data_IF_898206055125
#
_entry.id   IF_898206055125
#
_cell.length_a   1.000
_cell.length_b   1.000
_cell.length_c   1.000
_cell.angle_alpha   90.00
_cell.angle_beta   90.00
_cell.angle_gamma   90.00
#
_symmetry.space_group_name_H-M   'P 1'
#
loop_
_entity.id
_entity.type
_entity.pdbx_description
1 polymer ?
#
# COMPACT_ATOMS: atom_id res chain seq x y z
N UNK A 1 -44.31 63.63 26.30
CA UNK A 1 -44.97 63.05 25.97
C UNK A 1 -44.61 61.28 25.96
N UNK A 2 -44.17 60.73 27.47
CA UNK A 2 -43.64 59.15 27.48
C UNK A 2 -44.47 58.10 27.50
N UNK A 3 -44.55 57.38 26.50
CA UNK A 3 -44.69 55.70 27.17
C UNK A 3 -44.25 54.95 26.26
N UNK A 4 -43.14 54.26 26.90
CA UNK A 4 -43.45 52.96 27.14
C UNK A 4 -43.40 51.73 25.92
N UNK A 5 -43.08 50.42 25.94
CA UNK A 5 -42.06 49.56 26.90
C UNK A 5 -42.61 48.00 25.88
N UNK A 6 -41.56 47.13 26.26
CA UNK A 6 -41.49 45.88 26.15
C UNK A 6 -41.68 45.27 24.57
N UNK A 7 -40.89 44.00 24.53
CA UNK A 7 -40.43 42.97 25.40
C UNK A 7 -39.23 42.31 25.02
N UNK A 8 -38.56 42.28 26.24
CA UNK A 8 -37.48 41.16 26.60
C UNK A 8 -36.82 40.01 25.46
N UNK A 9 -35.85 39.14 25.86
CA UNK A 9 -34.97 38.71 26.75
C UNK A 9 -33.69 38.42 26.90
N UNK A 10 -32.58 38.60 27.47
CA UNK A 10 -31.66 37.95 27.84
C UNK A 10 -30.85 36.55 26.96
N UNK A 11 -29.71 36.58 26.40
CA UNK A 11 -28.52 35.95 27.00
C UNK A 11 -27.23 36.46 26.56
N UNK A 12 -26.69 37.49 28.04
CA UNK A 12 -25.36 36.97 28.11
C UNK A 12 -24.90 36.16 29.30
N UNK A 13 -23.87 35.09 28.59
CA UNK A 13 -23.24 34.65 29.50
C UNK A 13 -22.23 33.99 28.95
N UNK A 14 -20.50 34.77 29.36
CA UNK A 14 -19.38 33.85 29.24
C UNK A 14 -18.98 32.74 28.02
N UNK A 15 -17.68 32.89 27.38
CA UNK A 15 -17.09 32.31 27.83
C UNK A 15 -15.83 32.51 26.75
N UNK A 16 -15.40 33.34 27.36
CA UNK A 16 -13.56 33.79 26.63
C UNK A 16 -12.72 32.35 26.99
N UNK A 17 -11.88 32.40 26.33
CA UNK A 17 -10.54 31.84 26.11
C UNK A 17 -10.91 30.15 26.63
N UNK A 18 -10.85 28.97 25.59
CA UNK A 18 -10.20 28.13 25.84
C UNK A 18 -9.15 27.94 24.28
N UNK A 19 -7.97 28.35 24.72
CA UNK A 19 -6.73 27.20 23.94
C UNK A 19 -6.96 26.38 22.40
N UNK A 20 -5.68 27.13 22.23
CA UNK A 20 -5.80 26.05 20.31
C UNK A 20 -5.04 24.69 21.07
N UNK A 21 -5.33 24.08 20.84
CA UNK A 21 -4.22 22.91 21.32
C UNK A 21 -3.12 23.29 20.51
N UNK A 22 -2.15 23.54 20.85
CA UNK A 22 -0.43 23.17 20.44
C UNK A 22 -0.33 21.73 20.84
N UNK A 23 -1.38 20.48 19.73
CA UNK A 23 -1.02 19.39 19.87
C UNK A 23 -0.32 18.91 18.43
N UNK A 24 0.69 19.36 18.21
CA UNK A 24 2.03 18.38 18.03
C UNK A 24 2.07 17.93 16.46
N UNK A 25 3.05 18.42 15.78
CA UNK A 25 4.15 18.08 14.96
C UNK A 25 4.46 16.76 15.46
N UNK A 26 3.62 15.49 15.53
CA UNK A 26 4.18 14.18 15.86
C UNK A 26 4.78 13.64 14.48
N UNK A 27 6.09 13.61 14.47
CA UNK A 27 7.26 13.16 13.79
C UNK A 27 7.32 11.55 13.43
N UNK A 28 6.10 11.51 13.08
CA UNK A 28 6.27 9.62 12.38
C UNK A 28 6.85 9.59 11.75
N UNK A 29 7.89 9.47 11.35
CA UNK A 29 8.93 8.23 10.71
C UNK A 29 8.91 8.79 9.29
N UNK A 30 10.17 9.93 9.11
CA UNK A 30 10.55 10.05 7.57
C UNK A 30 10.76 8.56 6.79
N UNK A 31 10.76 7.57 7.12
CA UNK A 31 10.92 5.98 6.36
C UNK A 31 9.54 5.03 6.05
N UNK A 32 8.24 5.33 6.73
CA UNK A 32 6.83 5.35 6.29
C UNK A 32 6.18 6.06 5.50
N UNK A 33 6.37 6.15 4.23
CA UNK A 33 5.64 6.33 3.07
C UNK A 33 4.03 5.75 3.44
N UNK A 34 3.16 6.09 4.08
CA UNK A 34 2.17 5.37 4.17
C UNK A 34 1.56 4.57 3.12
N UNK A 35 0.90 3.72 2.69
CA UNK A 35 0.39 3.14 1.77
C UNK A 35 -0.84 3.76 0.81
N UNK A 36 -1.03 4.41 1.90
CA UNK A 36 -2.46 5.17 1.40
C UNK A 36 -1.64 6.50 0.84
N UNK A 37 -0.55 7.10 1.34
CA UNK A 37 -0.07 8.11 -0.02
C UNK A 37 0.54 7.58 -0.76
N UNK A 38 1.22 6.38 -0.59
CA UNK A 38 1.41 6.16 -2.09
C UNK A 38 0.34 5.49 -3.33
N UNK A 39 -0.67 5.15 -2.37
CA UNK A 39 -2.18 4.98 -3.62
C UNK A 39 -2.37 6.11 -4.48
N UNK A 40 -2.29 7.24 -3.59
CA UNK A 40 -3.00 8.39 -3.95
C UNK A 40 -1.95 8.87 -5.02
N UNK A 41 -0.84 9.17 -4.73
CA UNK A 41 0.10 9.41 -5.81
C UNK A 41 0.02 8.53 -6.67
N UNK A 42 0.17 7.13 -6.87
CA UNK A 42 -0.14 6.60 -8.22
C UNK A 42 -1.90 7.06 -8.97
N UNK A 43 -2.62 7.13 -8.41
CA UNK A 43 -4.00 7.84 -8.71
C UNK A 43 -3.63 9.12 -9.29
N UNK A 44 -3.11 9.91 -8.49
CA UNK A 44 -2.55 11.14 -9.11
C UNK A 44 -2.04 10.95 -10.45
N UNK A 45 -1.06 10.02 -10.64
CA UNK A 45 -0.10 9.96 -11.60
C UNK A 45 -0.80 9.60 -13.05
N UNK A 46 -2.12 8.66 -12.57
CA UNK A 46 -2.86 8.18 -13.70
C UNK A 46 -4.00 9.28 -13.83
N UNK A 47 -3.70 10.57 -13.46
CA UNK A 47 -4.84 11.70 -13.38
C UNK A 47 -6.69 10.48 -13.45
N UNK A 48 -6.60 9.86 -12.40
CA UNK A 48 -7.89 9.50 -12.68
C UNK A 48 -8.47 9.88 -11.38
N UNK A 49 -9.90 10.41 -11.20
CA UNK A 49 -10.70 10.92 -9.74
C UNK A 49 -10.85 10.14 -8.90
N UNK A 50 -11.02 10.29 -7.54
CA UNK A 50 -11.31 9.62 -6.72
C UNK A 50 -13.08 8.71 -6.80
N UNK A 51 -13.83 9.91 -7.68
CA UNK A 51 -15.40 8.90 -7.64
C UNK A 51 -14.98 7.83 -9.26
N UNK A 52 -13.99 8.35 -9.66
CA UNK A 52 -13.58 7.62 -10.99
C UNK A 52 -13.81 5.85 -10.80
N UNK A 53 -12.40 5.84 -9.81
CA UNK A 53 -11.63 5.09 -9.21
C UNK A 53 -12.62 4.21 -8.28
N UNK A 54 -13.21 4.84 -7.49
CA UNK A 54 -14.41 3.61 -6.86
C UNK A 54 -15.43 3.62 -8.16
N UNK A 55 -15.77 3.82 -8.94
CA UNK A 55 -16.56 3.23 -9.95
C UNK A 55 -15.92 1.73 -10.94
N UNK A 56 -14.85 1.91 -11.19
CA UNK A 56 -14.14 1.21 -11.25
C UNK A 56 -14.14 -0.20 -10.63
N UNK A 57 -13.68 0.00 -9.30
CA UNK A 57 -13.43 -1.00 -8.33
C UNK A 57 -15.10 -1.66 -7.95
N UNK A 58 -16.24 -0.83 -8.40
CA UNK A 58 -17.45 -1.36 -7.96
C UNK A 58 -17.70 -0.96 -6.83
N UNK A 59 -17.50 -0.06 -5.85
CA UNK A 59 -17.27 0.36 -4.48
C UNK A 59 -17.95 2.00 -4.25
N UNK A 60 -18.68 2.13 -3.07
CA UNK A 60 -19.05 3.28 -2.68
C UNK A 60 -17.36 4.46 -2.99
N UNK A 61 -17.56 5.96 -3.40
CA UNK A 61 -16.92 6.51 -3.13
C UNK A 61 -16.11 6.37 -1.23
N UNK A 62 -17.48 6.27 -0.28
CA UNK A 62 -17.00 6.80 0.72
C UNK A 62 -16.11 5.48 1.12
N UNK A 63 -16.06 4.19 0.69
CA UNK A 63 -15.29 3.25 1.05
C UNK A 63 -14.20 3.18 0.73
N UNK A 64 -14.06 3.97 -0.42
CA UNK A 64 -13.05 4.25 -0.88
C UNK A 64 -11.50 4.94 -0.20
N UNK A 65 -12.64 6.11 0.13
CA UNK A 65 -11.93 7.30 0.95
C UNK A 65 -11.15 6.63 1.81
N UNK A 66 -11.74 5.45 2.56
CA UNK A 66 -11.18 4.90 3.76
C UNK A 66 -9.36 4.23 3.36
N UNK A 67 -9.08 3.76 2.56
CA UNK A 67 -7.98 3.71 1.60
C UNK A 67 -6.90 4.37 1.57
N UNK A 68 -7.28 5.76 1.22
CA UNK A 68 -6.83 6.88 0.87
C UNK A 68 -6.04 7.61 2.02
N UNK A 69 -7.03 7.55 3.02
CA UNK A 69 -6.97 8.24 4.48
C UNK A 69 -6.14 7.79 5.42
N UNK A 70 -4.87 8.66 5.44
CA UNK A 70 -3.87 7.96 6.63
C UNK A 70 -4.76 7.72 8.37
N UNK A 71 -5.62 8.56 8.37
CA UNK A 71 -6.26 8.38 9.53
C UNK A 71 -6.88 7.63 9.79
N UNK A 72 -7.38 7.21 8.64
CA UNK A 72 -8.80 5.53 8.87
C UNK A 72 -7.78 4.03 8.60
N UNK A 73 -7.15 4.06 7.77
CA UNK A 73 -6.01 2.87 7.10
C UNK A 73 -4.87 2.97 8.22
N UNK A 74 -4.30 1.76 9.22
CA UNK A 74 -3.18 1.78 9.78
C UNK A 74 -2.55 0.76 9.78
N UNK A 75 -3.05 -0.39 8.46
CA UNK A 75 -2.44 -1.63 8.19
C UNK A 75 -0.95 -0.59 7.40
N UNK A 76 0.03 -1.41 7.24
CA UNK A 76 1.35 -1.11 6.56
C UNK A 76 1.03 -1.44 5.54
N UNK A 77 0.50 -2.56 5.23
CA UNK A 77 0.44 -2.97 3.87
C UNK A 77 -1.23 -3.09 3.14
N UNK A 78 -1.38 -2.61 1.65
CA UNK A 78 -3.13 -2.84 1.13
C UNK A 78 -2.91 -4.77 1.38
N UNK A 79 -4.26 -5.18 1.88
CA UNK A 79 -4.66 -6.65 1.07
C UNK A 79 -4.35 -6.57 -0.40
N UNK A 80 -4.06 -8.10 -0.13
CA UNK A 80 -3.63 -8.74 -1.81
C UNK A 80 -4.95 -8.14 -2.87
N UNK A 81 -6.06 -9.04 -2.02
CA UNK A 81 -7.25 -8.64 -2.94
C UNK A 81 -7.65 -7.34 -3.10
N UNK A 82 -7.20 -6.55 -2.58
CA UNK A 82 -7.50 -5.38 -2.71
C UNK A 82 -6.37 -4.81 -3.97
N UNK A 83 -5.32 -5.29 -3.73
CA UNK A 83 -4.29 -4.64 -4.55
C UNK A 83 -4.25 -4.84 -5.66
N UNK A 84 -4.36 -5.94 -6.37
CA UNK A 84 -5.14 -6.76 -7.54
C UNK A 84 -5.90 -6.20 -8.31
N UNK A 85 -7.09 -5.74 -7.44
CA UNK A 85 -8.26 -4.76 -8.03
C UNK A 85 -7.81 -3.70 -8.21
N UNK A 86 -6.78 -2.97 -7.44
CA UNK A 86 -6.23 -1.08 -7.68
C UNK A 86 -5.17 -1.57 -9.05
N UNK A 87 -4.76 -2.45 -9.31
CA UNK A 87 -3.35 -2.72 -10.49
C UNK A 87 -4.67 -2.97 -11.85
N UNK A 88 -5.93 -4.24 -11.62
CA UNK A 88 -6.57 -3.80 -13.01
C UNK A 88 -7.40 -2.56 -13.40
N UNK A 89 -7.45 -2.15 -12.51
CA UNK A 89 -8.29 -0.78 -12.71
C UNK A 89 -7.51 0.53 -13.21
N UNK A 90 -6.03 0.31 -12.64
CA UNK A 90 -4.83 1.72 -12.80
C UNK A 90 -4.18 0.79 -14.59
N UNK A 91 -3.74 0.15 -14.79
CA UNK A 91 -3.94 -0.63 -15.86
C UNK A 91 -3.92 0.23 -17.34
N UNK A 92 -5.12 0.26 -17.62
CA UNK A 92 -5.75 1.09 -18.91
C UNK A 92 -5.08 2.79 -18.49
N UNK A 93 -4.70 3.21 -17.11
CA UNK A 93 -4.21 4.36 -17.43
C UNK A 93 -2.91 4.11 -17.57
N UNK A 94 -1.96 3.43 -17.79
CA UNK A 94 -0.92 3.27 -17.79
C UNK A 94 0.43 3.04 -16.60
N UNK A 95 -0.52 3.06 -15.28
CA UNK A 95 0.76 2.35 -14.32
C UNK A 95 0.72 0.89 -14.12
N UNK A 96 1.67 0.36 -13.93
CA UNK A 96 2.09 -0.77 -14.28
C UNK A 96 1.50 -1.42 -12.56
N UNK A 97 1.24 -2.59 -13.25
CA UNK A 97 0.77 -3.31 -12.35
C UNK A 97 1.89 -3.50 -11.00
N UNK A 98 2.53 -3.80 -11.11
CA UNK A 98 4.00 -4.30 -10.49
C UNK A 98 3.59 -3.25 -9.07
N UNK A 99 3.98 -1.95 -9.42
CA UNK A 99 3.89 -0.87 -8.70
C UNK A 99 2.62 -0.91 -7.60
N UNK A 100 1.29 -0.90 -7.84
CA UNK A 100 0.49 -1.02 -7.22
C UNK A 100 0.44 -2.09 -6.22
N UNK A 101 1.09 -3.86 -7.07
CA UNK A 101 1.51 -4.80 -6.02
C UNK A 101 2.38 -4.75 -4.81
N UNK A 102 3.40 -3.92 -5.13
CA UNK A 102 4.75 -3.75 -4.38
C UNK A 102 3.71 -2.86 -3.17
N UNK A 103 2.70 -2.20 -2.73
CA UNK A 103 1.89 -1.65 -1.96
C UNK A 103 0.79 -3.00 -1.49
N UNK A 104 1.38 -3.99 -1.71
CA UNK A 104 0.90 -5.17 -0.87
C UNK A 104 1.70 -5.77 -0.39
N UNK A 105 2.90 -5.39 -0.24
CA UNK A 105 3.86 -6.08 0.29
C UNK A 105 4.85 -6.66 -0.83
N UNK A 106 4.36 -7.09 -2.10
CA UNK A 106 4.64 -7.61 -3.44
C UNK A 106 5.94 -7.09 -3.84
N UNK A 107 6.78 -6.63 -2.71
CA UNK A 107 8.20 -6.13 -3.50
C UNK A 107 8.92 -7.04 -4.37
N UNK A 108 8.81 -7.79 -5.63
CA UNK A 108 9.74 -7.90 -6.64
C UNK A 108 10.64 -6.78 -6.81
N UNK A 109 11.12 -6.18 -5.71
CA UNK A 109 12.47 -5.15 -5.88
C UNK A 109 13.31 -4.69 -5.04
N UNK A 110 14.15 -5.86 -5.39
CA UNK A 110 15.52 -5.68 -4.67
C UNK A 110 16.68 -4.64 -5.53
N UNK A 111 15.99 -3.37 -5.13
CA UNK A 111 17.45 -2.34 -5.70
C UNK A 111 17.59 -1.21 -4.90
N UNK A 112 19.13 -1.00 -4.38
CA UNK A 112 19.95 -0.69 -4.67
C UNK A 112 20.81 -1.32 -5.86
N UNK A 113 20.95 -2.66 -5.95
CA UNK A 113 22.28 -3.54 -6.57
C UNK A 113 21.56 -4.44 -6.53
N UNK A 114 20.74 -4.88 -7.94
CA UNK A 114 20.70 -6.14 -8.33
C UNK A 114 21.39 -6.99 -7.67
N UNK A 115 21.03 -8.45 -7.57
CA UNK A 115 21.44 -9.47 -7.29
C UNK A 115 22.94 -9.98 -8.14
N UNK A 116 22.14 -9.90 -9.45
CA UNK A 116 22.82 -10.12 -10.80
C UNK A 116 23.64 -9.05 -10.88
N UNK A 117 23.23 -8.05 -10.37
CA UNK A 117 24.91 -6.89 -10.44
C UNK A 117 25.41 -7.37 -9.12
N UNK A 118 25.56 -7.50 -8.23
CA UNK A 118 25.98 -8.10 -7.22
C UNK A 118 27.04 -9.26 -7.23
N UNK A 119 25.99 -9.96 -8.33
CA UNK A 119 27.18 -11.33 -8.97
C UNK A 119 28.25 -10.89 -9.47
N UNK A 120 27.70 -10.02 -10.81
CA UNK A 120 28.79 -9.70 -12.01
C UNK A 120 29.95 -9.04 -11.10
N UNK A 121 29.79 -8.72 -10.07
CA UNK A 121 31.27 -7.65 -9.60
C UNK A 121 32.35 -8.44 -8.65
N UNK A 122 31.59 -9.94 -8.53
CA UNK A 122 32.59 -10.85 -7.62
C UNK A 122 33.79 -11.52 -8.64
N UNK A 123 34.77 -12.09 -8.13
CA UNK A 123 35.57 -13.11 -9.30
C UNK A 123 35.09 -13.84 -9.41
N UNK A 124 35.70 -14.88 -10.43
CA UNK A 124 35.04 -15.73 -10.69
C UNK A 124 34.64 -17.11 -9.81
N UNK A 125 35.77 -17.46 -8.71
CA UNK A 125 35.89 -18.15 -7.79
C UNK A 125 34.77 -18.23 -7.24
N UNK A 126 34.50 -17.27 -6.64
CA UNK A 126 33.08 -16.42 -5.25
C UNK A 126 31.81 -16.50 -5.84
N UNK A 127 31.74 -16.63 -7.52
CA UNK A 127 30.60 -16.48 -8.18
C UNK A 127 30.09 -18.37 -8.26
N UNK A 128 31.25 -19.12 -8.48
CA UNK A 128 31.36 -20.61 -8.73
C UNK A 128 30.63 -21.15 -7.90
N UNK A 129 31.17 -20.40 -6.41
CA UNK A 129 30.85 -21.18 -4.94
C UNK A 129 29.38 -20.96 -5.01
N UNK A 130 28.78 -19.79 -5.09
CA UNK A 130 27.32 -19.32 -4.55
C UNK A 130 26.49 -20.04 -5.79
N UNK A 131 26.97 -20.48 -6.68
CA UNK A 131 26.25 -21.22 -7.65
C UNK A 131 26.33 -22.87 -7.24
N UNK A 132 27.62 -23.22 -7.03
CA UNK A 132 27.53 -24.49 -5.91
C UNK A 132 26.37 -25.03 -4.80
N UNK A 133 26.56 -23.69 -4.29
CA UNK A 133 25.47 -23.51 -2.71
C UNK A 133 23.99 -23.57 -3.40
N UNK A 134 23.91 -22.93 -4.08
CA UNK A 134 22.25 -22.47 -5.28
C UNK A 134 22.15 -24.84 -5.76
N UNK A 135 23.14 -24.73 -6.37
CA UNK A 135 22.27 -26.29 -6.49
C UNK A 135 22.19 -27.20 -5.58
N UNK A 136 23.50 -26.90 -4.42
CA UNK A 136 23.35 -28.16 -3.34
C UNK A 136 21.94 -28.08 -2.68
N UNK A 137 21.65 -26.43 -2.33
CA UNK A 137 20.18 -26.59 -1.52
C UNK A 137 19.27 -27.31 -2.64
N UNK A 138 19.21 -26.74 -4.01
CA UNK A 138 17.82 -27.31 -4.78
C UNK A 138 17.79 -29.06 -4.76
N UNK A 139 19.14 -29.34 -4.56
CA UNK A 139 19.16 -31.02 -4.58
C UNK A 139 18.46 -31.34 -3.09
N UNK A 140 18.72 -30.94 -2.13
CA UNK A 140 18.27 -30.75 -0.66
C UNK A 140 16.66 -30.68 -0.78
N UNK A 141 15.87 -29.65 -1.00
CA UNK A 141 14.67 -29.57 -1.54
C UNK A 141 14.08 -30.45 -2.19
N UNK A 142 14.13 -31.06 -3.34
CA UNK A 142 13.96 -32.04 -3.86
C UNK A 142 14.04 -33.06 -3.22
N UNK A 143 14.73 -33.65 -2.26
CA UNK A 143 14.95 -34.43 -1.91
C UNK A 143 13.48 -34.56 -0.23
N UNK A 144 13.75 -33.58 0.25
CA UNK A 144 13.04 -32.75 1.24
C UNK A 144 11.19 -32.84 1.29
N UNK A 145 10.82 -32.98 -0.36
CA UNK A 145 9.79 -32.67 -1.18
C UNK A 145 9.22 -33.53 -1.97
N UNK A 146 9.65 -34.92 -1.92
CA UNK A 146 9.44 -35.86 -3.17
C UNK A 146 7.56 -35.57 -3.02
N UNK A 147 6.39 -35.19 -2.40
CA UNK A 147 4.89 -35.40 -2.55
C UNK A 147 4.55 -34.71 -3.98
N UNK A 148 5.35 -33.65 -4.69
CA UNK A 148 4.86 -33.20 -5.44
C UNK A 148 4.54 -33.45 -6.87
N UNK A 149 5.36 -34.74 -7.37
CA UNK A 149 5.35 -35.66 -8.62
C UNK A 149 5.01 -37.21 -8.61
N UNK A 150 4.26 -37.27 -7.33
CA UNK A 150 3.27 -38.71 -7.54
C UNK A 150 2.05 -38.03 -7.93
N UNK A 151 1.23 -37.26 -8.02
CA UNK A 151 -0.41 -36.83 -8.27
C UNK A 151 -0.05 -36.44 -9.81
N UNK A 152 0.91 -36.62 -11.07
CA UNK A 152 0.32 -36.57 -12.17
C UNK A 152 0.38 -37.49 -13.24
N UNK A 153 0.65 -38.52 -12.74
CA UNK A 153 0.91 -40.15 -13.53
C UNK A 153 -0.31 -40.95 -13.71
N UNK A 154 -1.59 -40.38 -12.70
CA UNK A 154 -2.65 -41.77 -12.75
C UNK A 154 -3.69 -41.22 -13.33
N UNK A 155 -3.68 -40.46 -14.46
CA UNK A 155 -5.05 -39.95 -15.29
C UNK A 155 -4.59 -40.24 -16.87
N UNK A 156 -4.54 -41.64 -17.09
CA UNK A 156 -4.49 -42.05 -18.41
C UNK A 156 -4.22 -43.51 -18.79
N UNK A 157 -5.02 -44.34 -18.65
CA UNK A 157 -5.34 -45.56 -18.36
C UNK A 157 -6.57 -45.73 -19.59
#
# INVERSE_FOLDING_TARGET
>A
MGAMCAICAHYSSAYCAQTRPAFSCDATSMSDQQVTYALRALREGAKVGVREMARRLGISPNSYTHYENPNRFKDPYLPMHWAERFADALEPDGVPRDAVLALAGVSDVPSEESLDARLSKLPADRRQRVLQYLADQEALHERENPARDADTKEAGQ
#
